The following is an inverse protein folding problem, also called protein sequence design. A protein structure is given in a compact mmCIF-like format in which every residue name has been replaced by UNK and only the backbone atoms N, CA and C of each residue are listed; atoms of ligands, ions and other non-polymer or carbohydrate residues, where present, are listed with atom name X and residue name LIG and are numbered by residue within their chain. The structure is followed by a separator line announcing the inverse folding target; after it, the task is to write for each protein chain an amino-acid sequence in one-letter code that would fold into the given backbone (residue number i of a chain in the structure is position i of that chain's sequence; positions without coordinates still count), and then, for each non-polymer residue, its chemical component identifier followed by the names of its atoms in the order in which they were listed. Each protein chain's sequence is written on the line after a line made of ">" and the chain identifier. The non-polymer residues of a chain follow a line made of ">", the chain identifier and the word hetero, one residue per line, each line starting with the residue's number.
data_IF_561155402088
#
_entry.id   IF_561155402088
#
_cell.length_a   1.000
_cell.length_b   1.000
_cell.length_c   1.000
_cell.angle_alpha   90.00
_cell.angle_beta   90.00
_cell.angle_gamma   90.00
#
_symmetry.space_group_name_H-M   'P 1'
#
loop_
_entity.id
_entity.type
_entity.pdbx_description
1 polymer ?
#
# COMPACT_ATOMS: atom_id res chain seq x y z
N UNK A 1 -31.09 12.00 -18.00
CA UNK A 1 -29.51 11.99 -17.39
C UNK A 1 -29.60 12.67 -16.06
N UNK A 2 -30.04 13.39 -15.35
CA UNK A 2 -30.01 13.77 -14.15
C UNK A 2 -30.49 12.53 -13.40
N UNK A 3 -31.28 11.35 -13.61
CA UNK A 3 -31.32 10.24 -12.61
C UNK A 3 -30.19 9.60 -12.62
N UNK A 4 -29.61 8.63 -13.58
CA UNK A 4 -28.41 7.89 -13.48
C UNK A 4 -27.03 8.39 -12.75
N UNK A 5 -27.06 9.59 -12.69
CA UNK A 5 -26.21 9.94 -11.64
C UNK A 5 -26.51 10.02 -10.22
N UNK A 6 -27.85 10.33 -10.11
CA UNK A 6 -28.26 10.14 -8.73
C UNK A 6 -27.96 8.35 -8.16
N UNK A 7 -28.18 7.68 -9.16
CA UNK A 7 -28.01 6.27 -8.24
C UNK A 7 -26.79 5.92 -8.37
N UNK A 8 -25.80 6.24 -9.61
CA UNK A 8 -23.95 5.94 -9.34
C UNK A 8 -23.34 6.60 -7.93
N UNK A 9 -24.13 8.14 -7.82
CA UNK A 9 -23.59 8.24 -6.00
C UNK A 9 -24.27 7.54 -4.73
N UNK A 10 -25.53 6.97 -5.01
CA UNK A 10 -26.12 6.47 -3.71
C UNK A 10 -25.60 5.06 -3.50
N UNK A 11 -24.91 4.45 -4.72
CA UNK A 11 -24.52 2.76 -4.48
C UNK A 11 -23.43 3.13 -3.13
N UNK A 12 -22.37 3.38 -3.40
CA UNK A 12 -21.27 3.72 -2.48
C UNK A 12 -21.41 4.79 -1.15
N UNK A 13 -21.26 3.76 -0.14
CA UNK A 13 -21.93 5.15 1.23
C UNK A 13 -20.93 6.60 1.00
N UNK A 14 -21.58 7.69 1.19
CA UNK A 14 -20.99 8.78 1.69
C UNK A 14 -19.72 9.14 2.11
N UNK A 15 -19.39 8.09 3.47
CA UNK A 15 -17.79 8.12 3.78
C UNK A 15 -16.91 8.02 2.61
N UNK A 16 -16.79 7.21 1.96
CA UNK A 16 -15.67 6.90 0.71
C UNK A 16 -15.27 8.21 0.04
N UNK A 17 -16.44 9.16 -0.13
CA UNK A 17 -16.06 10.53 -1.32
C UNK A 17 -14.47 11.05 -0.08
N UNK A 18 -15.14 11.58 1.17
CA UNK A 18 -13.95 12.37 1.84
C UNK A 18 -12.39 10.92 2.23
N UNK A 19 -12.72 10.30 2.03
CA UNK A 19 -11.58 9.05 2.46
C UNK A 19 -11.09 9.07 0.64
N UNK A 20 -11.80 8.90 -0.25
CA UNK A 20 -10.65 9.04 -1.66
C UNK A 20 -10.43 10.30 -1.78
N UNK A 21 -10.68 11.61 -1.70
CA UNK A 21 -10.45 13.32 -1.82
C UNK A 21 -9.16 13.30 -1.06
N UNK A 22 -8.88 12.28 0.89
CA UNK A 22 -8.03 12.65 1.54
C UNK A 22 -7.00 11.75 1.09
N UNK A 23 -7.09 10.65 0.17
CA UNK A 23 -6.33 9.71 -0.29
C UNK A 23 -5.30 10.60 -1.18
N UNK A 24 -5.60 11.12 -2.15
CA UNK A 24 -5.38 12.04 -3.20
C UNK A 24 -4.58 13.55 -2.68
N UNK A 25 -5.42 13.83 -1.62
CA UNK A 25 -4.52 14.71 -0.92
C UNK A 25 -3.32 14.63 -0.15
N UNK A 26 -3.36 13.36 0.15
CA UNK A 26 -2.23 12.54 0.69
C UNK A 26 -0.96 12.35 0.10
N UNK A 27 -1.58 11.68 -1.21
CA UNK A 27 -1.06 11.60 -2.66
C UNK A 27 -0.48 12.57 -2.94
N UNK A 28 -0.78 13.95 -2.98
CA UNK A 28 -0.21 15.38 -3.73
C UNK A 28 0.66 15.78 -2.87
N UNK A 29 1.02 14.97 -1.46
CA UNK A 29 1.91 15.25 -0.31
C UNK A 29 3.09 14.39 -0.60
N UNK A 30 3.14 13.42 -1.18
CA UNK A 30 3.61 12.39 -1.01
C UNK A 30 4.71 12.76 -1.94
N UNK A 31 4.29 13.55 -3.05
CA UNK A 31 5.44 14.08 -4.03
C UNK A 31 7.07 14.74 -4.09
N UNK A 32 6.76 15.17 -2.51
CA UNK A 32 7.83 15.68 -1.74
C UNK A 32 8.74 14.77 -1.10
N UNK A 33 10.34 14.76 -1.20
CA UNK A 33 11.15 13.87 -1.02
C UNK A 33 10.97 13.77 0.52
N UNK A 34 11.38 12.79 1.04
CA UNK A 34 10.63 12.58 2.20
C UNK A 34 11.66 12.32 3.10
N UNK A 35 12.62 12.46 4.62
CA UNK A 35 12.95 11.94 5.45
C UNK A 35 12.41 10.71 6.18
N UNK A 36 12.25 9.09 5.90
CA UNK A 36 11.76 8.66 6.84
C UNK A 36 12.19 7.55 8.34
N UNK A 37 12.25 7.62 9.55
CA UNK A 37 12.84 6.79 10.21
C UNK A 37 12.50 5.54 9.87
N UNK A 38 13.32 4.05 9.24
CA UNK A 38 13.10 2.76 9.29
C UNK A 38 12.05 2.28 9.88
N UNK A 39 11.60 2.43 11.14
CA UNK A 39 10.61 1.78 11.79
C UNK A 39 9.39 1.62 11.62
N UNK A 40 9.34 3.26 10.97
CA UNK A 40 8.11 3.44 10.44
C UNK A 40 7.53 2.80 9.06
N UNK A 41 8.60 2.32 7.80
CA UNK A 41 8.37 1.80 7.10
C UNK A 41 7.90 -0.05 7.46
N UNK A 42 7.97 -0.39 8.81
CA UNK A 42 7.46 -1.52 9.26
C UNK A 42 6.00 -1.85 9.56
N UNK A 43 5.19 -0.42 10.13
CA UNK A 43 3.92 -0.47 10.67
C UNK A 43 2.99 -0.85 9.63
N UNK A 44 3.03 -0.16 8.40
CA UNK A 44 2.15 -0.51 7.25
C UNK A 44 2.02 -1.99 6.84
N UNK A 45 2.91 -2.67 6.71
CA UNK A 45 3.44 -4.11 6.72
C UNK A 45 3.13 -5.26 7.63
N UNK A 46 3.07 -4.79 8.96
CA UNK A 46 2.54 -5.20 10.31
C UNK A 46 1.02 -5.72 10.34
N UNK A 47 0.17 -3.83 10.05
CA UNK A 47 -0.92 -4.37 10.47
C UNK A 47 -2.12 -4.67 9.25
N UNK A 48 -1.18 -4.66 7.65
CA UNK A 48 -1.93 -5.27 6.56
C UNK A 48 -1.28 -6.68 7.09
N UNK A 49 -0.39 -7.44 7.59
CA UNK A 49 -0.06 -8.77 7.83
C UNK A 49 -1.20 -9.42 8.68
N UNK A 50 -1.93 -8.44 9.48
CA UNK A 50 -2.51 -9.14 10.78
C UNK A 50 -3.99 -8.97 10.23
N UNK A 51 -4.16 -8.04 9.28
CA UNK A 51 -5.96 -7.87 8.64
C UNK A 51 -5.55 -9.23 7.43
N UNK A 52 -4.84 -9.29 7.25
CA UNK A 52 -4.66 -10.55 6.14
C UNK A 52 -4.72 -11.84 6.45
N UNK A 53 -3.86 -12.26 8.15
CA UNK A 53 -4.40 -13.56 8.33
C UNK A 53 -5.61 -13.11 9.08
N UNK A 54 -6.54 -12.47 9.45
CA UNK A 54 -7.68 -12.37 10.35
C UNK A 54 -8.89 -13.41 9.38
N UNK A 55 -8.21 -12.43 7.95
CA UNK A 55 -9.62 -12.93 6.83
C UNK A 55 -8.99 -14.82 6.08
N UNK A 56 -7.85 -15.02 6.25
CA UNK A 56 -7.64 -16.61 5.99
C UNK A 56 -8.22 -17.60 7.14
N UNK A 57 -8.09 -16.95 8.73
CA UNK A 57 -8.52 -17.67 9.58
C UNK A 57 -10.14 -17.93 9.66
N UNK A 58 -10.79 -17.39 8.91
CA UNK A 58 -12.55 -17.08 9.01
C UNK A 58 -12.69 -18.30 7.92
N UNK A 59 -11.76 -18.84 6.66
CA UNK A 59 -12.10 -19.65 6.54
C UNK A 59 -11.27 -20.61 5.77
N UNK A 60 -10.41 -21.36 6.67
CA UNK A 60 -9.23 -22.00 6.42
C UNK A 60 -9.32 -23.48 5.68
N UNK A 61 -8.52 -23.63 4.34
CA UNK A 61 -8.87 -24.71 3.35
C UNK A 61 -7.30 -24.92 2.54
N UNK A 62 -6.58 -25.87 2.29
CA UNK A 62 -5.53 -26.20 1.47
C UNK A 62 -5.66 -25.62 0.44
N UNK A 63 -6.76 -25.23 -0.31
CA UNK A 63 -7.09 -24.26 -1.20
C UNK A 63 -6.55 -23.04 -1.10
N UNK A 64 -7.73 -22.82 -0.01
CA UNK A 64 -7.70 -20.98 -0.13
C UNK A 64 -5.93 -20.49 1.01
N UNK A 65 -5.28 -21.75 1.39
CA UNK A 65 -4.49 -21.33 1.60
C UNK A 65 -3.20 -20.64 0.71
N UNK A 66 -3.10 -21.83 -0.37
CA UNK A 66 -2.54 -21.76 -1.54
C UNK A 66 -2.75 -20.62 -2.24
N UNK A 67 -4.15 -20.50 -2.53
CA UNK A 67 -4.35 -18.96 -3.31
C UNK A 67 -3.65 -17.61 -2.42
N UNK A 68 -3.78 -17.79 -1.19
CA UNK A 68 -3.38 -17.03 -0.58
C UNK A 68 -1.90 -16.57 -0.46
N UNK A 69 -0.68 -17.64 0.32
CA UNK A 69 0.17 -17.89 -0.13
C UNK A 69 0.78 -17.45 -1.77
N UNK A 70 0.13 -17.65 -2.79
CA UNK A 70 0.59 -17.47 -3.94
C UNK A 70 0.73 -16.17 -4.78
N UNK A 71 -0.52 -15.25 -4.11
CA UNK A 71 -1.32 -14.24 -4.30
C UNK A 71 -0.09 -13.08 -3.59
N UNK A 72 0.24 -13.36 -2.43
CA UNK A 72 1.24 -12.97 -1.60
C UNK A 72 2.80 -12.57 -2.29
N UNK A 73 3.23 -13.98 -3.05
CA UNK A 73 4.39 -14.03 -3.53
C UNK A 73 4.31 -13.04 -4.97
N UNK A 74 3.32 -13.76 -5.69
CA UNK A 74 3.17 -12.76 -7.09
C UNK A 74 3.27 -11.32 -7.14
N UNK A 75 2.39 -11.01 -5.95
CA UNK A 75 2.57 -9.08 -5.56
C UNK A 75 3.98 -8.84 -5.30
N UNK A 76 4.67 -9.71 -4.32
CA UNK A 76 6.19 -9.37 -3.92
C UNK A 76 6.79 -9.12 -5.20
N UNK A 77 6.96 -10.21 -5.92
CA UNK A 77 7.84 -10.20 -7.44
C UNK A 77 7.52 -9.17 -7.89
N UNK A 78 6.07 -8.23 -8.47
CA UNK A 78 5.61 -7.86 -9.38
C UNK A 78 6.11 -6.14 -8.96
N UNK A 79 6.21 -5.89 -7.23
CA UNK A 79 6.35 -4.62 -6.60
C UNK A 79 8.14 -4.96 -7.06
N UNK A 80 8.84 -5.94 -6.82
CA UNK A 80 10.28 -6.05 -7.07
C UNK A 80 10.32 -5.51 -8.42
N UNK A 81 10.23 -6.10 -9.57
CA UNK A 81 10.05 -5.87 -10.71
C UNK A 81 9.42 -4.30 -11.30
N UNK A 82 8.58 -3.68 -10.43
CA UNK A 82 8.30 -2.75 -10.56
C UNK A 82 9.14 -1.30 -10.24
N UNK A 83 9.39 -2.16 -8.99
CA UNK A 83 10.27 -1.06 -8.09
C UNK A 83 11.88 -1.36 -7.77
N UNK A 84 12.32 -2.14 -9.06
CA UNK A 84 13.90 -2.32 -8.61
C UNK A 84 14.86 -0.89 -9.17
N UNK A 85 14.35 -0.06 -9.80
CA UNK A 85 15.13 1.21 -10.57
C UNK A 85 15.32 1.82 -9.70
N UNK A 86 14.31 2.15 -8.40
CA UNK A 86 14.27 3.09 -7.75
C UNK A 86 15.49 3.40 -7.04
N UNK A 87 15.95 4.43 -7.00
CA UNK A 87 17.38 5.08 -6.18
C UNK A 87 16.82 5.60 -4.92
N UNK A 88 17.65 4.60 -3.65
CA UNK A 88 16.86 5.31 -1.99
C UNK A 88 18.21 5.94 -1.95
N UNK A 89 18.35 6.53 -0.85
CA UNK A 89 19.17 7.54 0.10
C UNK A 89 19.04 6.67 1.71
N UNK A 90 20.46 6.33 1.76
CA UNK A 90 20.56 5.81 3.14
C UNK A 90 21.24 6.31 4.15
N UNK A 91 20.93 7.34 5.49
CA UNK A 91 21.74 7.81 6.45
C UNK A 91 21.81 6.41 7.28
N UNK A 92 22.76 5.28 7.24
CA UNK A 92 23.20 3.86 8.45
C UNK A 92 23.03 4.71 9.66
N UNK A 93 23.79 5.98 10.28
CA UNK A 93 24.45 6.30 11.19
C UNK A 93 23.32 6.88 12.09
N UNK A 94 22.38 7.63 11.14
CA UNK A 94 20.92 8.30 12.08
C UNK A 94 19.73 7.11 12.19
N UNK A 95 19.77 5.83 11.07
CA UNK A 95 18.73 4.92 10.82
C UNK A 95 17.68 5.75 9.79
N UNK A 96 18.19 6.49 9.42
CA UNK A 96 17.16 7.45 8.52
C UNK A 96 17.30 7.02 7.14
N UNK A 97 15.66 6.97 6.40
CA UNK A 97 15.84 6.57 4.92
C UNK A 97 14.82 7.48 3.42
N UNK A 98 16.10 8.09 2.85
CA UNK A 98 15.64 9.08 1.69
C UNK A 98 15.27 9.18 0.64
N UNK A 99 13.54 8.86 0.71
CA UNK A 99 12.84 8.29 -0.44
C UNK A 99 12.94 9.73 -1.16
N UNK A 100 13.07 9.13 -2.59
CA UNK A 100 12.70 10.43 -3.48
C UNK A 100 10.86 10.51 -3.60
N UNK A 101 10.54 11.22 -3.23
CA UNK A 101 9.12 11.67 -3.71
C UNK A 101 8.82 10.88 -5.15
N UNK A 102 7.97 9.77 -4.73
CA UNK A 102 7.62 8.71 -6.01
C UNK A 102 5.83 8.52 -5.91
N UNK A 103 5.56 8.81 -7.48
CA UNK A 103 4.51 8.72 -7.53
C UNK A 103 3.72 7.63 -7.21
N UNK A 104 4.78 6.28 -7.25
CA UNK A 104 4.12 5.07 -7.70
C UNK A 104 3.54 4.18 -6.27
N UNK A 105 4.49 4.49 -5.19
CA UNK A 105 3.61 4.69 -3.63
C UNK A 105 2.51 5.02 -3.45
N UNK A 106 2.07 6.02 -4.61
CA UNK A 106 0.54 6.53 -4.48
C UNK A 106 -0.84 5.41 -5.28
N UNK A 107 0.08 5.57 -6.48
CA UNK A 107 -0.64 4.78 -7.59
C UNK A 107 -1.01 3.31 -7.03
N UNK A 108 -0.26 2.44 -6.34
CA UNK A 108 0.18 1.61 -5.24
C UNK A 108 -1.39 1.43 -4.41
N UNK A 109 -1.11 2.55 -3.46
CA UNK A 109 -2.41 2.53 -2.61
C UNK A 109 -3.69 3.32 -3.10
N UNK A 110 -3.62 3.57 -4.14
CA UNK A 110 -5.08 3.89 -4.79
C UNK A 110 -5.92 2.53 -5.33
N UNK A 111 -5.02 1.70 -6.37
CA UNK A 111 -5.39 0.95 -6.55
C UNK A 111 -5.34 -0.22 -5.85
N UNK A 112 -4.86 -0.49 -4.55
CA UNK A 112 -4.96 -1.62 -3.34
C UNK A 112 -6.36 -0.95 -2.51
N UNK A 113 -7.05 0.35 -2.60
CA UNK A 113 -8.13 0.64 -1.88
C UNK A 113 -9.08 0.93 -2.76
N UNK A 114 -8.53 0.81 -4.10
CA UNK A 114 -10.23 0.94 -4.91
C UNK A 114 -10.50 -0.76 -4.81
N UNK A 115 -9.18 -1.46 -5.27
CA UNK A 115 -9.74 -3.06 -4.98
C UNK A 115 -10.57 -3.70 -3.56
N UNK A 116 -9.91 -3.33 -2.70
CA UNK A 116 -10.50 -3.24 -1.06
C UNK A 116 -11.90 -2.75 -1.33
N UNK A 117 -12.05 -1.82 -1.68
CA UNK A 117 -13.45 -0.98 -1.62
C UNK A 117 -14.57 -1.34 -2.65
N UNK A 118 -14.42 -2.08 -4.00
CA UNK A 118 -14.85 -2.98 -4.35
C UNK A 118 -15.50 -3.72 -4.31
N UNK A 119 -14.32 -4.52 -3.45
CA UNK A 119 -15.19 -5.97 -2.65
C UNK A 119 -15.96 -5.84 -1.46
N UNK A 120 -15.18 -4.97 -0.49
CA UNK A 120 -16.16 -4.51 0.34
C UNK A 120 -17.43 -3.75 0.46
N UNK A 121 -17.68 -2.98 -0.56
CA UNK A 121 -19.04 -2.85 -1.51
C UNK A 121 -19.70 -3.74 -1.73
N UNK A 122 -19.09 -4.62 -2.40
CA UNK A 122 -20.43 -5.69 -2.84
C UNK A 122 -21.06 -6.85 -1.69
N UNK A 123 -19.51 -7.28 -0.89
CA UNK A 123 -20.11 -7.59 0.20
C UNK A 123 -21.22 -7.15 1.28
N UNK A 124 -20.86 -6.10 1.14
CA UNK A 124 -22.14 -4.93 2.49
C UNK A 124 -23.12 -5.57 1.48
N UNK A 125 -23.83 -5.47 0.23
CA UNK A 125 -24.90 -5.22 -0.19
C UNK A 125 -25.07 -6.62 0.04
N UNK A 126 -24.49 -7.86 -0.30
CA UNK A 126 -24.58 -9.19 0.26
C UNK A 126 -23.81 -10.10 0.41
N UNK A 127 -24.04 -10.26 1.79
CA UNK A 127 -23.34 -10.75 2.42
C UNK A 127 -23.05 -12.82 2.33
N UNK A 128 -24.09 -12.69 1.30
CA UNK A 128 -24.15 -14.56 1.11
C UNK A 128 -23.09 -14.86 0.02
N UNK A 129 -22.68 -13.55 -0.88
CA UNK A 129 -21.67 -14.10 -1.67
C UNK A 129 -20.59 -14.16 -1.33
N UNK A 130 -19.80 -14.25 0.13
CA UNK A 130 -18.81 -14.92 0.87
C UNK A 130 -19.32 -16.34 0.82
N UNK A 131 -19.99 -17.17 0.82
CA UNK A 131 -20.15 -18.35 0.99
C UNK A 131 -20.08 -19.06 -0.36
N UNK A 132 -20.10 -17.98 -1.99
CA UNK A 132 -19.84 -18.42 -2.71
C UNK A 132 -18.22 -18.93 -3.00
N UNK A 133 -17.80 -20.13 -3.31
CA UNK A 133 -16.02 -19.91 -3.50
C UNK A 133 -15.48 -19.31 -4.41
N UNK A 134 -16.31 -19.14 -5.65
CA UNK A 134 -15.62 -18.69 -6.92
C UNK A 134 -15.59 -17.06 -6.46
N UNK A 135 -16.23 -16.69 -5.56
CA UNK A 135 -16.22 -14.68 -5.26
C UNK A 135 -15.31 -15.23 -4.29
N UNK A 136 -15.09 -15.72 -3.13
CA UNK A 136 -14.14 -15.33 -1.91
C UNK A 136 -12.70 -16.16 -2.48
N UNK A 137 -12.63 -16.64 -3.39
CA UNK A 137 -10.69 -16.85 -3.73
C UNK A 137 -10.59 -15.42 -4.73
N UNK A 138 -11.34 -14.98 -5.47
CA UNK A 138 -10.86 -13.95 -5.98
C UNK A 138 -11.08 -12.57 -5.33
N UNK A 139 -11.60 -12.72 -4.32
CA UNK A 139 -11.73 -11.32 -3.04
C UNK A 139 -10.39 -11.93 -2.41
N UNK A 140 -9.98 -13.24 -1.80
CA UNK A 140 -8.56 -13.23 -1.34
C UNK A 140 -7.25 -12.96 -2.20
N UNK A 141 -7.46 -13.27 -3.35
CA UNK A 141 -6.29 -13.11 -4.63
C UNK A 141 -6.21 -11.69 -4.60
N UNK A 142 -7.10 -10.57 -4.86
CA UNK A 142 -7.33 -9.44 -5.24
C UNK A 142 -6.60 -8.65 -3.61
N UNK A 143 -7.26 -9.12 -2.53
CA UNK A 143 -6.63 -8.32 -1.43
C UNK A 143 -5.14 -8.94 -1.12
N UNK A 144 -4.82 -10.13 -1.19
CA UNK A 144 -3.58 -10.50 -0.14
C UNK A 144 -2.49 -10.02 -1.33
N UNK A 145 -2.55 -10.10 -2.58
CA UNK A 145 -1.88 -9.91 -3.58
C UNK A 145 -1.30 -7.83 -3.82
N UNK A 146 -2.41 -7.30 -3.34
CA UNK A 146 -1.95 -5.95 -2.95
C UNK A 146 -1.17 -5.65 -1.66
N UNK A 147 -1.88 -6.83 -0.61
CA UNK A 147 -0.38 -6.70 0.66
C UNK A 147 0.95 -7.36 0.21
N UNK A 148 0.30 -8.22 -0.66
CA UNK A 148 2.56 -8.57 -1.55
C UNK A 148 2.80 -7.71 -1.97
N UNK A 149 2.48 -6.79 -2.69
CA UNK A 149 2.67 -5.61 -3.18
C UNK A 149 3.34 -4.73 -2.40
N UNK A 150 2.81 -4.52 -1.23
CA UNK A 150 3.42 -3.64 -0.30
C UNK A 150 4.20 -3.95 0.54
N UNK A 151 4.01 -5.18 0.49
CA UNK A 151 5.48 -6.20 1.42
C UNK A 151 6.74 -6.67 0.73
N UNK A 152 6.75 -6.54 -0.70
CA UNK A 152 7.77 -6.76 -1.16
C UNK A 152 8.23 -5.49 -1.36
N UNK A 153 7.63 -4.38 -1.88
CA UNK A 153 8.43 -3.36 -2.25
C UNK A 153 9.00 -2.59 -0.64
N UNK A 154 8.72 -3.18 1.00
CA UNK A 154 9.08 -2.78 2.03
C UNK A 154 10.79 -3.19 2.20
N UNK A 155 10.44 -5.19 1.42
CA UNK A 155 11.68 -6.11 1.31
C UNK A 155 12.81 -5.23 0.81
N UNK A 156 12.05 -4.53 -0.20
CA UNK A 156 13.14 -4.17 -1.22
C UNK A 156 13.78 -2.71 -0.76
N UNK A 157 12.97 -2.08 0.23
CA UNK A 157 13.80 -0.99 0.32
C UNK A 157 14.41 -0.96 1.81
N UNK A 158 14.41 -2.52 2.25
CA UNK A 158 15.05 -2.63 3.45
C UNK A 158 16.71 -3.27 3.04
N UNK A 159 16.30 -4.20 1.52
CA UNK A 159 17.57 -4.49 1.01
C UNK A 159 18.25 -3.41 0.22
N UNK A 160 17.58 -2.77 -0.07
CA UNK A 160 19.06 -1.24 -0.40
C UNK A 160 18.88 -0.56 0.61
N UNK A 161 18.77 -0.26 1.68
CA UNK A 161 18.96 0.57 3.01
C UNK A 161 20.46 -0.64 3.51
N UNK A 162 20.15 -1.53 3.36
CA UNK A 162 21.62 -2.42 3.99
C UNK A 162 23.14 -2.30 2.31
N UNK A 163 22.73 -2.08 1.47
CA UNK A 163 23.49 -2.40 0.54
C UNK A 163 23.76 -0.79 0.17
N UNK A 164 23.15 0.03 0.20
CA UNK A 164 23.38 1.64 0.06
C UNK A 164 24.73 2.08 0.95
N UNK A 165 25.67 2.80 0.42
CA UNK A 165 27.02 3.48 1.20
C UNK A 165 26.03 4.80 2.46
N UNK A 166 26.05 4.89 3.37
CA UNK A 166 26.19 5.75 4.35
C UNK A 166 26.42 7.44 3.77
N UNK A 167 24.91 8.04 3.40
CA UNK A 167 25.38 9.65 3.38
C UNK A 167 25.00 10.00 4.28
N UNK A 168 25.30 11.14 4.92
CA UNK A 168 24.50 11.53 5.80
C UNK A 168 23.45 12.89 5.25
N UNK A 169 22.74 12.63 6.25
CA UNK A 169 21.31 13.26 5.25
C UNK A 169 20.67 14.39 6.64
N UNK A 170 21.76 14.39 7.74
CA UNK A 170 21.61 15.59 8.33
C UNK A 170 22.02 17.25 7.77
N UNK A 171 23.39 17.01 7.15
CA UNK A 171 24.14 18.04 6.69
C UNK A 171 23.05 19.31 6.01
N UNK A 172 22.88 18.13 4.96
CA UNK A 172 21.52 18.44 4.14
C UNK A 172 20.17 18.97 4.32
N UNK A 173 20.05 18.34 5.14
CA UNK A 173 18.62 19.04 5.96
C UNK A 173 18.58 20.26 6.49
N UNK A 174 19.62 20.59 7.45
CA UNK A 174 20.16 21.87 8.05
C UNK A 174 20.41 23.04 6.82
N UNK A 175 21.01 23.04 5.78
CA UNK A 175 21.30 23.30 4.74
C UNK A 175 20.03 24.10 3.92
N UNK A 176 19.03 23.24 3.58
CA UNK A 176 17.62 23.73 3.30
C UNK A 176 16.75 24.56 4.70
N UNK A 177 16.88 23.89 5.58
CA UNK A 177 15.89 24.82 6.81
C UNK A 177 16.58 26.43 6.73
N UNK A 178 17.88 26.00 6.66
CA UNK A 178 18.45 27.75 6.50
C UNK A 178 17.99 28.65 5.18
N UNK A 179 17.92 28.26 4.17
CA UNK A 179 17.46 28.73 2.87
C UNK A 179 15.97 29.15 3.00
N UNK A 180 15.54 28.70 3.62
CA UNK A 180 13.83 28.96 4.00
C UNK A 180 14.15 29.87 4.66
N UNK A 181 14.78 30.16 5.31
CA UNK A 181 14.43 30.91 7.02
C UNK A 181 15.18 32.57 6.05
N UNK A 182 15.60 32.59 5.03
CA UNK A 182 15.79 33.80 4.25
C UNK A 182 14.97 34.28 3.17
#
# INVERSE_FOLDING_TARGET
>A
MLTILTQTFKGPPLWVWPLFVYLIARGIIAFKPRIMPLKKIFILPSVFFFLSIQRLVSNINFLTCLVWLLSIIIGAFLSFVIFKNIQVGADKKNNLLKLPGSYSTLVLILISFSIKFYFWFIIAKDPILLKDSMFFYRYILATTLSFGMFLGRTLLYFYKFKKTDSTSLLDTKAGLQKEKAF
#
